data_IF_619407510745
#
_entry.id   IF_619407510745
#
_cell.length_a   1.000
_cell.length_b   1.000
_cell.length_c   1.000
_cell.angle_alpha   90.00
_cell.angle_beta   90.00
_cell.angle_gamma   90.00
#
_symmetry.space_group_name_H-M   'P 1'
#
loop_
_entity.id
_entity.type
_entity.pdbx_description
1 polymer ?
#
# COMPACT_ATOMS: atom_id res chain seq x y z
N UNK A 1 -6.57 10.28 5.81
CA UNK A 1 -5.73 10.38 4.50
C UNK A 1 -6.25 10.70 3.42
N UNK A 2 -5.51 11.16 2.35
CA UNK A 2 -6.04 10.82 0.93
C UNK A 2 -4.85 9.69 0.39
N UNK A 3 -4.95 9.46 -0.77
CA UNK A 3 -4.63 8.30 -1.50
C UNK A 3 -3.39 9.55 -2.61
N UNK A 4 -1.97 9.22 -1.90
CA UNK A 4 -0.95 9.92 -2.65
C UNK A 4 -0.36 8.81 -3.80
N UNK A 5 -0.03 9.53 -4.52
CA UNK A 5 0.38 8.35 -6.01
C UNK A 5 1.76 8.98 -6.84
N UNK A 6 2.26 10.13 -6.67
CA UNK A 6 3.30 10.99 -6.99
C UNK A 6 3.80 11.23 -5.87
N UNK A 7 5.30 11.00 -5.85
CA UNK A 7 6.36 11.31 -4.64
C UNK A 7 7.71 12.09 -5.39
N UNK A 8 8.25 12.49 -4.24
CA UNK A 8 9.64 12.84 -4.40
C UNK A 8 10.60 11.80 -4.63
N UNK A 9 11.53 12.00 -5.14
CA UNK A 9 12.30 10.91 -4.97
C UNK A 9 13.35 10.72 -3.33
N UNK A 10 13.59 11.82 -2.82
CA UNK A 10 13.84 11.79 -1.73
C UNK A 10 13.53 10.65 -0.63
N UNK A 11 14.86 10.04 -0.25
CA UNK A 11 14.86 9.17 0.49
C UNK A 11 13.87 9.16 1.83
N UNK A 12 12.80 8.38 2.41
CA UNK A 12 12.16 8.47 3.96
C UNK A 12 13.23 7.80 5.28
N UNK A 13 13.77 8.80 5.69
CA UNK A 13 14.48 8.39 7.37
C UNK A 13 13.81 7.41 8.39
N UNK A 14 14.39 6.22 7.82
CA UNK A 14 14.49 5.30 8.29
C UNK A 14 13.52 5.16 10.06
N UNK A 15 13.94 6.33 11.12
CA UNK A 15 13.28 6.73 11.76
C UNK A 15 11.63 7.30 11.65
N UNK A 16 11.08 8.12 10.64
CA UNK A 16 9.59 7.70 9.93
C UNK A 16 9.32 6.54 9.52
N UNK A 17 9.65 5.76 9.10
CA UNK A 17 9.65 4.31 8.90
C UNK A 17 9.10 3.98 9.88
N UNK A 18 9.86 3.85 11.24
CA UNK A 18 9.99 2.96 12.05
C UNK A 18 8.61 3.76 12.76
N UNK A 19 8.12 5.22 12.60
CA UNK A 19 6.99 5.67 13.37
C UNK A 19 5.56 4.94 13.04
N UNK A 20 5.91 5.27 11.73
CA UNK A 20 4.59 5.10 10.94
C UNK A 20 3.74 3.32 11.39
N UNK A 21 5.60 2.56 10.77
CA UNK A 21 5.18 1.09 11.65
C UNK A 21 4.70 0.78 12.98
N UNK A 22 5.33 1.89 14.04
CA UNK A 22 5.26 1.46 15.29
C UNK A 22 3.17 1.95 15.25
N UNK A 23 3.18 2.84 14.80
CA UNK A 23 1.29 3.05 14.38
C UNK A 23 0.75 2.13 13.93
N UNK A 24 1.17 1.76 12.98
CA UNK A 24 0.31 0.11 12.33
C UNK A 24 0.06 -0.77 13.28
N UNK A 25 0.82 -1.09 14.36
CA UNK A 25 1.36 -1.96 15.54
C UNK A 25 0.20 -1.59 16.36
N UNK A 26 -0.33 -0.33 16.32
CA UNK A 26 -1.64 -0.29 17.18
C UNK A 26 -2.68 -0.66 16.72
N UNK A 27 -3.24 -1.27 16.07
CA UNK A 27 -4.09 -1.44 15.49
C UNK A 27 -5.22 -2.96 16.29
N UNK A 28 -6.39 -2.71 16.17
CA UNK A 28 -6.71 -4.08 16.25
C UNK A 28 -6.22 -5.43 16.26
N UNK A 29 -6.63 -5.82 16.34
CA UNK A 29 -6.32 -7.73 15.91
C UNK A 29 -7.40 -8.44 16.77
N UNK A 30 -7.84 -9.49 15.96
CA UNK A 30 -8.87 -10.55 16.78
C UNK A 30 -7.60 -11.29 17.86
N UNK A 31 -8.72 -11.06 18.56
CA UNK A 31 -7.98 -11.90 20.45
C UNK A 31 -6.72 -11.01 20.42
N UNK A 32 -6.25 -9.88 19.87
CA UNK A 32 -4.77 -9.52 20.56
C UNK A 32 -3.93 -10.42 19.64
N UNK A 33 -3.86 -11.24 18.45
CA UNK A 33 -3.37 -12.01 18.01
C UNK A 33 -1.89 -11.26 17.00
N UNK A 34 -2.25 -9.86 16.58
CA UNK A 34 -1.22 -9.33 16.18
C UNK A 34 -0.17 -10.09 14.78
N UNK A 35 -1.12 -11.11 13.90
CA UNK A 35 -0.63 -11.90 12.74
C UNK A 35 -0.25 -11.19 11.99
N UNK A 36 0.35 -10.08 12.17
CA UNK A 36 0.68 -8.93 11.41
C UNK A 36 1.75 -9.20 10.52
N UNK A 37 2.81 -8.86 9.69
CA UNK A 37 4.39 -8.49 9.18
C UNK A 37 4.60 -7.72 8.41
N UNK A 38 5.28 -6.93 8.37
CA UNK A 38 5.39 -5.54 7.90
C UNK A 38 7.04 -6.03 7.04
N UNK A 39 6.85 -5.69 5.25
CA UNK A 39 8.31 -5.88 4.48
C UNK A 39 8.51 -4.77 3.94
N UNK A 40 9.81 -3.78 4.19
CA UNK A 40 9.85 -2.87 4.27
C UNK A 40 11.37 -2.91 2.48
N UNK A 41 10.90 -2.30 1.73
CA UNK A 41 11.69 -2.44 0.96
C UNK A 41 11.91 -0.76 0.82
N UNK A 42 13.71 -0.54 0.71
CA UNK A 42 13.95 1.09 0.62
C UNK A 42 15.14 0.61 -0.32
N UNK A 43 15.58 -1.04 -0.75
CA UNK A 43 16.89 -0.85 -1.56
C UNK A 43 16.56 -0.66 -3.12
N UNK A 44 17.44 -0.25 -3.64
CA UNK A 44 16.88 0.29 -5.08
C UNK A 44 17.35 -0.53 -6.07
N UNK A 45 18.00 -1.39 -5.85
CA UNK A 45 17.65 -2.84 -6.80
C UNK A 45 16.87 -3.64 -7.19
N UNK A 46 16.24 -4.03 -5.74
CA UNK A 46 14.68 -5.09 -5.41
C UNK A 46 13.86 -3.92 -5.35
N UNK A 47 13.51 -2.62 -5.22
CA UNK A 47 12.59 -1.62 -5.72
C UNK A 47 12.21 -1.54 -7.36
N UNK A 48 13.70 -1.58 -8.14
CA UNK A 48 13.30 -1.56 -9.42
C UNK A 48 12.89 -3.17 -9.82
N UNK A 49 13.15 -4.49 -9.37
CA UNK A 49 12.84 -5.50 -9.88
C UNK A 49 11.12 -5.44 -9.40
N UNK A 50 11.05 -5.17 -8.67
CA UNK A 50 9.25 -5.17 -7.88
C UNK A 50 8.69 -4.06 -8.89
N UNK A 51 8.84 -2.66 -9.17
CA UNK A 51 8.57 -2.05 -10.38
C UNK A 51 8.51 -2.60 -11.61
N UNK A 52 9.27 -2.96 -11.99
CA UNK A 52 9.29 -3.25 -13.38
C UNK A 52 7.99 -4.82 -13.46
N UNK A 53 7.39 -5.12 -12.41
CA UNK A 53 6.35 -6.40 -12.75
C UNK A 53 5.39 -5.53 -12.61
N UNK A 54 5.35 -4.30 -12.67
CA UNK A 54 3.92 -3.39 -12.76
C UNK A 54 3.89 -2.56 -14.04
N UNK A 55 4.98 -2.10 -14.47
CA UNK A 55 4.97 -1.62 -16.08
C UNK A 55 3.87 -2.10 -16.84
N UNK A 56 3.78 -3.64 -17.02
CA UNK A 56 2.31 -3.84 -17.95
C UNK A 56 1.30 -3.51 -17.35
N UNK A 57 0.50 -3.04 -16.07
CA UNK A 57 -0.72 -2.43 -15.62
C UNK A 57 -0.23 -1.00 -15.97
N UNK A 58 0.91 -0.46 -16.04
CA UNK A 58 0.91 1.40 -16.82
C UNK A 58 0.44 1.24 -17.82
N UNK A 59 0.77 0.63 -18.61
CA UNK A 59 0.70 0.26 -19.94
C UNK A 59 -0.77 -0.44 -20.58
N UNK A 60 -1.35 -1.21 -20.16
CA UNK A 60 -2.38 -0.98 -19.99
C UNK A 60 -3.71 0.15 -19.20
N UNK A 61 -3.21 0.69 -18.36
CA UNK A 61 -3.91 1.69 -17.93
C UNK A 61 -3.97 3.25 -19.04
N UNK A 62 -2.54 3.58 -19.87
CA UNK A 62 -2.58 4.15 -20.76
C UNK A 62 -3.29 3.98 -21.71
N UNK A 63 -4.34 2.96 -22.25
CA UNK A 63 -4.96 2.46 -23.19
C UNK A 63 -6.26 3.06 -22.86
N UNK A 64 -6.45 2.84 -21.19
CA UNK A 64 -8.33 3.15 -21.07
C UNK A 64 -8.45 4.40 -22.09
N UNK A 65 -9.85 4.85 -22.16
CA UNK A 65 -10.89 5.89 -22.68
C UNK A 65 -10.95 6.91 -21.93
N UNK A 66 -11.25 7.98 -22.04
CA UNK A 66 -10.65 9.40 -21.34
C UNK A 66 -12.10 9.22 -20.50
N UNK A 67 -12.58 9.12 -19.11
CA UNK A 67 -13.42 9.26 -18.40
C UNK A 67 -14.34 10.61 -18.50
N UNK A 68 -14.42 11.03 -19.16
CA UNK A 68 -15.24 12.51 -19.24
C UNK A 68 -15.44 13.44 -18.13
N UNK A 69 -14.72 12.94 -16.85
CA UNK A 69 -14.58 14.07 -15.42
C UNK A 69 -13.55 14.10 -15.18
N UNK A 70 -12.85 15.27 -14.43
CA UNK A 70 -11.86 15.21 -13.62
C UNK A 70 -11.51 14.65 -12.41
N UNK A 71 -12.17 14.08 -11.84
CA UNK A 71 -12.25 13.44 -10.90
C UNK A 71 -11.73 12.26 -11.37
N UNK A 72 -12.06 11.20 -12.05
CA UNK A 72 -11.52 10.04 -12.70
C UNK A 72 -10.17 10.51 -13.56
N UNK A 73 -10.48 11.33 -14.31
CA UNK A 73 -9.07 11.29 -15.17
C UNK A 73 -7.75 11.32 -14.12
N UNK A 74 -7.95 11.87 -13.59
CA UNK A 74 -6.58 12.34 -12.11
C UNK A 74 -6.57 10.87 -10.96
N UNK A 75 -7.61 9.95 -10.91
CA UNK A 75 -7.33 8.84 -10.56
C UNK A 75 -6.76 7.75 -11.26
N UNK A 76 -7.51 8.17 -12.89
CA UNK A 76 -6.84 7.26 -13.54
C UNK A 76 -4.91 7.36 -14.19
N UNK A 77 -4.94 8.78 -13.87
CA UNK A 77 -3.45 9.53 -14.69
C UNK A 77 -2.68 8.88 -12.67
N UNK A 78 -3.20 8.90 -11.59
CA UNK A 78 -2.66 8.47 -10.65
C UNK A 78 -2.02 7.28 -10.14
N UNK A 79 -3.40 5.99 -11.22
CA UNK A 79 -3.18 4.59 -11.45
C UNK A 79 -2.23 4.55 -12.50
N UNK A 80 -2.15 4.85 -13.24
CA UNK A 80 -0.73 4.70 -14.24
C UNK A 80 0.40 5.42 -13.66
N UNK A 81 0.38 6.24 -13.25
CA UNK A 81 1.79 6.85 -12.36
C UNK A 81 2.66 5.52 -11.80
N UNK A 82 1.50 5.13 -10.52
CA UNK A 82 1.64 4.34 -9.86
C UNK A 82 2.40 3.32 -10.22
N UNK A 83 1.63 2.56 -11.42
CA UNK A 83 2.05 1.28 -12.10
C UNK A 83 3.25 1.62 -12.62
N UNK A 84 3.71 2.99 -13.55
CA UNK A 84 5.05 3.30 -13.63
C UNK A 84 6.43 3.70 -12.97
N UNK A 85 5.81 4.32 -12.42
CA UNK A 85 7.01 4.58 -10.88
C UNK A 85 7.01 3.97 -9.27
N UNK A 86 6.57 2.73 -10.13
CA UNK A 86 6.26 1.98 -8.89
C UNK A 86 7.83 1.34 -8.20
N UNK A 87 8.83 0.90 -8.70
CA UNK A 87 10.04 0.87 -8.39
C UNK A 87 11.14 2.24 -8.17
N UNK A 88 10.18 3.69 -7.87
CA UNK A 88 11.02 4.89 -8.21
C UNK A 88 10.86 5.49 -7.36
N UNK A 89 9.75 4.58 -5.88
CA UNK A 89 9.17 5.13 -4.94
C UNK A 89 10.37 5.06 -4.03
N UNK A 90 10.32 5.66 -3.28
CA UNK A 90 11.66 5.57 -2.25
C UNK A 90 11.47 4.69 -1.02
N UNK A 91 10.02 4.14 -1.31
CA UNK A 91 10.14 3.12 0.21
C UNK A 91 8.47 2.27 -0.37
N UNK A 92 8.60 1.22 0.00
CA UNK A 92 7.33 0.02 -0.67
C UNK A 92 7.44 -0.74 0.32
N UNK A 93 5.74 -0.85 1.41
CA UNK A 93 5.61 -1.79 2.70
C UNK A 93 4.83 -2.54 1.83
N UNK A 94 5.10 -3.68 2.07
CA UNK A 94 3.98 -4.94 2.28
C UNK A 94 3.59 -4.92 3.30
N UNK A 95 2.48 -4.96 3.63
CA UNK A 95 1.17 -5.17 5.19
C UNK A 95 1.16 -7.12 4.74
N UNK A 96 1.38 -7.99 5.39
CA UNK A 96 1.24 -9.16 5.08
C UNK A 96 0.59 -9.56 6.54
N UNK A 97 -0.22 -10.69 6.46
CA UNK A 97 -0.98 -11.47 7.23
C UNK A 97 -0.82 -13.04 7.88
N UNK A 98 -0.56 -13.31 9.18
CA UNK A 98 -0.91 -14.92 8.79
C UNK A 98 -2.28 -15.37 9.16
N UNK A 99 -2.99 -16.11 8.62
CA UNK A 99 -4.10 -16.45 8.88
C UNK A 99 -4.12 -17.72 10.00
N UNK A 100 -4.11 -17.09 10.94
CA UNK A 100 -3.92 -18.19 12.84
C UNK A 100 -5.05 -18.20 13.69
N UNK A 101 -6.13 -17.53 13.34
CA UNK A 101 -6.98 -16.83 14.48
C UNK A 101 -9.11 -17.54 13.42
N UNK A 102 -9.33 -18.22 14.42
CA UNK A 102 -9.16 -19.20 15.53
C UNK A 102 -8.18 -19.88 15.48
N UNK A 103 -7.49 -20.20 16.49
CA UNK A 103 -6.28 -21.46 16.23
C UNK A 103 -6.89 -22.50 15.93
N UNK A 104 -7.80 -22.70 16.38
CA UNK A 104 -8.69 -24.41 15.91
C UNK A 104 -9.93 -24.32 14.60
N UNK A 105 -9.61 -23.28 14.34
CA UNK A 105 -10.51 -22.88 12.42
C UNK A 105 -9.94 -21.58 12.15
N UNK A 106 -8.65 -21.22 11.37
CA UNK A 106 -8.56 -19.94 11.31
C UNK A 106 -9.10 -19.49 9.87
N UNK A 107 -9.30 -18.46 9.84
CA UNK A 107 -10.81 -17.67 8.90
C UNK A 107 -9.81 -16.37 8.47
N UNK A 108 -9.44 -16.26 7.04
CA UNK A 108 -8.68 -15.18 6.12
C UNK A 108 -9.90 -14.10 6.61
N UNK A 109 -11.21 -13.82 6.99
CA UNK A 109 -11.72 -12.23 6.93
C UNK A 109 -11.04 -11.81 8.30
N UNK A 110 -10.52 -12.59 9.36
CA UNK A 110 -10.06 -11.99 10.68
C UNK A 110 -8.66 -11.80 10.39
N UNK A 111 -8.02 -12.27 9.80
CA UNK A 111 -6.39 -12.06 9.53
C UNK A 111 -6.90 -10.83 8.83
N UNK A 112 -7.43 -10.67 7.70
CA UNK A 112 -7.45 -9.59 6.93
C UNK A 112 -8.27 -8.12 7.76
N UNK A 113 -9.02 -7.91 8.35
CA UNK A 113 -9.23 -7.33 9.46
C UNK A 113 -8.25 -6.81 10.22
N UNK A 114 -7.51 -7.42 10.67
CA UNK A 114 -6.49 -6.80 11.61
C UNK A 114 -4.71 -6.36 10.52
N UNK A 115 -5.07 -6.70 9.20
CA UNK A 115 -4.03 -6.19 8.28
C UNK A 115 -4.59 -5.12 7.50
N UNK A 116 -5.89 -4.58 7.47
CA UNK A 116 -6.32 -3.73 6.95
C UNK A 116 -6.30 -2.77 7.81
N UNK A 117 -6.70 -2.64 9.24
CA UNK A 117 -6.79 -1.83 10.27
C UNK A 117 -5.16 -1.52 10.16
N UNK A 118 -4.19 -2.36 10.55
CA UNK A 118 -2.89 -2.04 10.68
C UNK A 118 -2.57 -0.71 9.35
N UNK A 119 -2.69 -1.27 8.24
CA UNK A 119 -2.35 -0.77 6.93
C UNK A 119 -3.08 1.23 6.99
N UNK A 120 -4.29 0.78 7.58
CA UNK A 120 -5.33 1.96 7.69
C UNK A 120 -4.72 3.41 8.78
N UNK A 121 -3.94 2.73 10.09
CA UNK A 121 -3.40 3.79 11.07
C UNK A 121 -1.71 3.43 10.09
N UNK A 122 -0.97 3.11 9.27
CA UNK A 122 0.13 3.53 8.37
C UNK A 122 0.10 4.38 7.84
N UNK A 123 -0.98 4.57 7.05
CA UNK A 123 -1.41 5.42 6.27
C UNK A 123 -2.26 6.74 6.73
N UNK A 124 -2.15 7.01 8.21
CA UNK A 124 -3.06 7.88 8.82
C UNK A 124 -1.64 8.84 9.48
N UNK A 125 -1.04 8.06 10.01
CA UNK A 125 0.38 8.62 11.18
C UNK A 125 1.30 8.80 9.55
N UNK A 126 1.44 8.28 8.33
CA UNK A 126 2.39 8.55 7.48
C UNK A 126 2.51 10.20 7.05
N UNK A 127 0.83 10.84 7.09
CA UNK A 127 0.39 12.04 7.11
C UNK A 127 0.37 12.90 7.43
N UNK A 128 0.32 12.45 9.13
CA UNK A 128 0.42 13.49 10.33
C UNK A 128 2.15 13.41 10.12
N UNK A 129 2.97 12.51 9.64
CA UNK A 129 4.51 13.12 9.70
C UNK A 129 4.94 13.26 8.20
N UNK A 130 3.89 14.05 7.20
CA UNK A 130 4.39 14.74 6.18
C UNK A 130 4.75 14.09 5.20
N UNK A 131 4.68 12.41 5.53
CA UNK A 131 4.76 11.72 4.36
C UNK A 131 3.34 11.40 3.55
N UNK A 132 3.04 10.93 2.35
CA UNK A 132 2.30 10.65 1.30
C UNK A 132 2.25 8.91 1.77
N UNK A 133 1.08 8.12 0.94
CA UNK A 133 1.05 6.61 1.02
C UNK A 133 -0.54 6.55 0.37
N UNK A 134 -0.15 5.21 -0.36
CA UNK A 134 -1.62 4.78 -1.33
C UNK A 134 -1.75 3.36 -0.65
N UNK A 135 -2.80 3.07 -0.64
CA UNK A 135 -3.52 1.80 -0.08
C UNK A 135 -3.41 1.37 -1.55
N UNK A 136 -3.00 0.27 -2.23
CA UNK A 136 -3.16 -0.52 -3.24
C UNK A 136 -3.19 -1.98 -2.88
N UNK A 137 -4.05 -2.78 -3.45
CA UNK A 137 -3.56 -4.59 -3.82
C UNK A 137 -2.91 -4.95 -5.23
N UNK A 138 -2.49 -3.93 -5.91
CA UNK A 138 -1.78 -4.25 -6.89
C UNK A 138 -0.73 -5.74 -7.01
N UNK A 139 -0.49 -5.86 -5.92
CA UNK A 139 0.64 -6.47 -5.81
C UNK A 139 -0.57 -8.74 -6.30
N UNK A 140 -1.44 -8.38 -6.05
CA UNK A 140 -2.47 -9.75 -6.66
C UNK A 140 -1.96 -9.85 -7.99
N UNK A 141 -1.91 -9.12 -8.57
CA UNK A 141 -1.45 -9.26 -10.17
C UNK A 141 -0.56 -10.04 -10.74
N UNK A 142 0.18 -9.80 -9.83
CA UNK A 142 2.00 -10.39 -9.79
C UNK A 142 2.51 -10.87 -8.52
N UNK A 143 1.76 -11.63 -7.65
CA UNK A 143 1.79 -12.11 -6.22
C UNK A 143 3.23 -12.59 -6.53
N UNK A 144 3.25 -13.81 -7.00
CA UNK A 144 4.20 -14.96 -7.16
C UNK A 144 5.59 -14.42 -7.18
N UNK A 145 5.22 -13.66 -8.28
CA UNK A 145 6.89 -13.01 -8.38
C UNK A 145 7.50 -11.89 -7.44
N UNK A 146 6.40 -11.08 -6.53
CA UNK A 146 7.06 -10.66 -5.48
C UNK A 146 7.12 -11.58 -4.56
N UNK A 147 5.95 -12.47 -4.27
CA UNK A 147 6.99 -13.68 -3.45
C UNK A 147 8.37 -14.48 -3.90
N UNK A 148 8.59 -14.50 -4.66
CA UNK A 148 10.24 -14.92 -4.94
C UNK A 148 11.03 -13.68 -5.34
N UNK A 149 10.88 -12.98 -5.25
CA UNK A 149 11.80 -11.92 -5.03
C UNK A 149 12.31 -11.37 -3.32
N UNK A 150 10.97 -11.32 -2.82
CA UNK A 150 10.70 -10.86 -1.47
C UNK A 150 11.36 -12.15 -0.07
N UNK A 151 11.53 -13.28 -1.22
CA UNK A 151 11.29 -14.71 0.07
C UNK A 151 10.17 -15.14 0.64
N UNK A 152 8.97 -14.25 0.55
CA UNK A 152 7.72 -14.13 1.06
C UNK A 152 7.51 -15.86 1.63
N UNK A 153 7.28 -16.44 2.51
CA UNK A 153 7.22 -17.86 3.08
C UNK A 153 5.34 -17.90 2.63
N UNK A 154 4.87 -19.21 1.88
CA UNK A 154 3.32 -19.71 1.85
C UNK A 154 2.19 -19.57 2.37
N UNK A 155 2.66 -19.39 3.82
CA UNK A 155 1.68 -18.97 4.59
C UNK A 155 1.16 -17.81 4.98
N UNK A 156 2.23 -16.25 4.44
CA UNK A 156 2.07 -15.46 4.83
C UNK A 156 1.26 -14.45 3.85
N UNK A 157 -0.07 -14.14 3.78
CA UNK A 157 -0.78 -13.17 2.94
C UNK A 157 -0.35 -12.00 2.60
N UNK A 158 -0.38 -11.70 1.59
CA UNK A 158 0.03 -9.78 1.03
C UNK A 158 -1.15 -9.25 1.34
N UNK A 159 -1.63 -8.41 2.06
CA UNK A 159 -3.19 -7.73 2.14
C UNK A 159 -2.81 -6.24 1.40
N UNK A 160 -1.89 -5.73 1.60
CA UNK A 160 -1.94 -4.66 1.12
C UNK A 160 -0.29 -4.45 0.86
N UNK A 161 -0.18 -3.62 -0.68
CA UNK A 161 0.87 -3.01 -1.70
C UNK A 161 1.01 -1.48 -0.84
N UNK A 162 2.08 -0.55 0.10
CA UNK A 162 1.69 0.81 0.14
C UNK A 162 2.89 1.55 0.08
N UNK A 163 3.25 2.09 -0.99
CA UNK A 163 3.80 3.00 -1.52
C UNK A 163 4.31 3.83 -0.20
N UNK A 164 5.47 4.70 -0.42
CA UNK A 164 5.53 5.49 0.78
C UNK A 164 6.72 6.48 0.37
N UNK A 165 6.82 7.89 0.57
CA UNK A 165 7.40 9.16 -0.15
C UNK A 165 6.79 10.50 0.64
N UNK A 166 7.86 11.15 0.53
CA UNK A 166 7.17 12.68 0.11
C UNK A 166 6.52 12.97 -0.80
N UNK A 167 5.05 13.50 -0.71
CA UNK A 167 4.38 14.06 -1.57
C UNK A 167 4.41 14.80 -2.84
N UNK A 168 4.44 14.68 -3.83
CA UNK A 168 4.71 15.18 -4.81
C UNK A 168 3.59 15.69 -5.47
N UNK A 169 2.98 16.32 -5.08
CA UNK A 169 1.87 17.19 -5.47
C UNK A 169 0.43 17.77 -4.61
N UNK A 170 -0.29 18.39 -5.21
CA UNK A 170 -1.50 18.96 -4.19
C UNK A 170 -1.92 18.14 -3.35
N UNK A 171 -1.92 18.45 -1.67
CA UNK A 171 -2.85 17.39 -1.01
C UNK A 171 -4.25 18.49 -0.48
N UNK A 172 -5.11 17.49 -1.10
CA UNK A 172 -6.37 18.29 -0.92
C UNK A 172 -7.56 17.46 -0.08
N UNK A 173 -8.91 17.85 0.45
CA UNK A 173 -9.33 17.17 0.84
C UNK A 173 -9.84 15.99 -0.07
N UNK A 174 -10.67 14.62 0.72
CA UNK A 174 -11.08 13.32 0.12
C UNK A 174 -12.55 13.62 -0.13
N UNK A 175 -13.21 13.40 -1.56
CA UNK A 175 -14.66 13.57 -1.49
C UNK A 175 -14.90 12.55 -0.67
N UNK A 176 -16.50 12.10 -0.41
CA UNK A 176 -17.26 11.34 0.45
C UNK A 176 -18.32 11.21 0.06
N UNK A 177 -19.65 10.44 0.23
CA UNK A 177 -20.68 10.54 -0.08
C UNK A 177 -21.58 11.29 1.02
N UNK A 178 -21.99 11.84 1.40
CA UNK A 178 -23.07 12.36 2.42
C UNK A 178 -23.43 11.46 3.31
N UNK A 179 -23.28 11.64 4.73
CA UNK A 179 -23.74 10.11 5.63
C UNK A 179 -24.70 10.16 5.48
N UNK A 180 -25.52 10.85 5.18
CA UNK A 180 -27.34 10.62 4.94
C UNK A 180 -27.79 9.68 3.75
N UNK A 181 -26.43 9.24 2.85
CA UNK A 181 -26.29 8.10 2.00
C UNK A 181 -26.02 6.97 2.25
N UNK A 182 -25.67 6.69 3.49
CA UNK A 182 -24.95 5.77 3.92
C UNK A 182 -25.13 4.80 4.79
#
# INVERSE_FOLDING_TARGET
>A
ARAMRFFKPDPVPSELIEKVLWAATRASSPNNTQGWDFIVVTDPEVRKQLGDLFLPFAERVSKFPDPGNDTDRRTLKGAQNLGANMGNFPCIIFVCGRNIYPADNPREPFMYSAVYAASQNLIVAARALGLGAAFTTLHGMVEQQIRTILSIPDEMYIGTTIPLGYPDGPEGPVSRKDISEV
#
